data_IF_731473519261
#
_entry.id   IF_731473519261
#
_cell.length_a   1.000
_cell.length_b   1.000
_cell.length_c   1.000
_cell.angle_alpha   90.00
_cell.angle_beta   90.00
_cell.angle_gamma   90.00
#
_symmetry.space_group_name_H-M   'P 1'
#
loop_
_entity.id
_entity.type
_entity.pdbx_description
1 polymer ?
#
# COMPACT_ATOMS: atom_id res chain seq x y z
N UNK A 1 -40.22 -26.25 56.99
CA UNK A 1 -39.52 -26.40 56.17
C UNK A 1 -38.54 -25.68 56.06
N UNK A 2 -37.19 -25.84 56.01
CA UNK A 2 -35.87 -25.03 55.91
C UNK A 2 -35.21 -25.89 54.43
N UNK A 3 -35.43 -24.99 53.52
CA UNK A 3 -35.21 -24.76 52.22
C UNK A 3 -33.77 -24.33 52.03
N UNK A 4 -32.87 -25.15 52.92
CA UNK A 4 -31.31 -24.94 52.51
C UNK A 4 -30.75 -25.51 51.51
N UNK A 5 -30.16 -24.47 50.54
CA UNK A 5 -30.20 -24.37 49.24
C UNK A 5 -28.38 -24.83 49.48
N UNK A 6 -28.59 -26.14 49.03
CA UNK A 6 -27.45 -26.84 48.94
C UNK A 6 -26.06 -26.08 48.34
N UNK A 7 -24.81 -26.65 49.14
CA UNK A 7 -23.76 -25.84 48.66
C UNK A 7 -23.24 -25.92 47.28
N UNK A 8 -23.66 -26.88 46.80
CA UNK A 8 -23.35 -27.22 45.29
C UNK A 8 -24.24 -26.56 44.13
N UNK A 9 -25.05 -26.35 44.61
CA UNK A 9 -26.37 -25.66 43.59
C UNK A 9 -25.14 -24.16 43.74
N UNK A 10 -25.45 -23.24 45.27
CA UNK A 10 -24.72 -22.09 45.07
C UNK A 10 -23.30 -21.97 44.65
N UNK A 11 -22.26 -23.21 44.28
CA UNK A 11 -21.09 -23.36 43.94
C UNK A 11 -21.46 -23.60 42.15
N UNK A 12 -21.85 -23.88 41.69
CA UNK A 12 -23.01 -23.87 39.99
C UNK A 12 -23.11 -22.98 40.14
N UNK A 13 -23.80 -21.83 41.07
CA UNK A 13 -24.79 -20.67 40.30
C UNK A 13 -23.68 -19.66 40.47
N UNK A 14 -22.37 -19.66 41.26
CA UNK A 14 -21.69 -18.77 41.48
C UNK A 14 -20.63 -19.28 40.08
N UNK A 15 -20.16 -20.34 39.75
CA UNK A 15 -19.33 -20.68 38.78
C UNK A 15 -19.90 -20.40 37.36
N UNK A 16 -21.00 -20.34 36.96
CA UNK A 16 -21.91 -19.99 36.05
C UNK A 16 -21.55 -18.50 36.01
N UNK A 17 -22.05 -17.50 37.14
CA UNK A 17 -21.96 -16.14 36.71
C UNK A 17 -20.68 -15.45 36.90
N UNK A 18 -19.35 -16.14 37.06
CA UNK A 18 -18.30 -15.96 36.97
C UNK A 18 -18.24 -15.85 35.63
N UNK A 19 -18.13 -17.55 34.93
CA UNK A 19 -18.47 -17.39 33.41
C UNK A 19 -18.39 -16.56 32.56
N UNK A 20 -20.38 -16.51 32.76
CA UNK A 20 -20.88 -15.37 31.91
C UNK A 20 -20.33 -13.80 32.43
N UNK A 21 -19.69 -13.62 33.48
CA UNK A 21 -19.16 -12.12 33.83
C UNK A 21 -17.69 -11.79 32.85
N UNK A 22 -16.59 -13.30 32.86
CA UNK A 22 -15.64 -13.55 32.20
C UNK A 22 -15.58 -13.53 30.65
N UNK A 23 -17.40 -13.85 30.12
CA UNK A 23 -17.49 -13.73 28.83
C UNK A 23 -18.10 -12.34 28.60
N UNK A 24 -18.24 -11.60 29.41
CA UNK A 24 -18.74 -10.23 28.78
C UNK A 24 -17.71 -9.02 28.88
N UNK A 25 -16.72 -9.56 30.13
CA UNK A 25 -15.35 -8.56 30.13
C UNK A 25 -14.38 -9.35 29.12
N UNK A 26 -14.16 -10.43 28.44
CA UNK A 26 -13.87 -10.23 27.19
C UNK A 26 -13.94 -9.10 26.25
N UNK A 27 -12.92 -8.69 25.76
CA UNK A 27 -13.23 -7.48 24.89
C UNK A 27 -13.83 -8.06 23.45
N UNK A 28 -15.17 -7.57 23.20
CA UNK A 28 -15.63 -8.28 21.55
C UNK A 28 -15.04 -7.61 20.64
N UNK A 29 -13.50 -7.20 20.44
CA UNK A 29 -12.77 -7.14 19.36
C UNK A 29 -11.82 -8.63 19.68
N UNK A 30 -11.73 -9.36 19.60
CA UNK A 30 -11.87 -10.29 18.78
C UNK A 30 -12.84 -10.78 17.43
N UNK A 31 -12.57 -10.13 17.35
CA UNK A 31 -12.61 -10.13 15.34
C UNK A 31 -11.93 -11.19 14.98
N UNK A 32 -12.27 -12.52 14.88
CA UNK A 32 -11.13 -13.66 14.36
C UNK A 32 -10.97 -12.88 12.74
N UNK A 33 -9.94 -11.72 13.02
CA UNK A 33 -9.25 -11.56 11.83
C UNK A 33 -8.58 -12.91 10.83
N UNK A 34 -8.82 -13.46 9.56
CA UNK A 34 -8.50 -14.05 9.41
C UNK A 34 -6.82 -13.61 8.82
N UNK A 35 -6.19 -14.71 9.05
CA UNK A 35 -4.54 -14.31 9.04
C UNK A 35 -4.11 -14.07 7.85
N UNK A 36 -3.40 -13.12 8.44
CA UNK A 36 -2.88 -12.20 6.71
C UNK A 36 -2.50 -12.89 5.70
N UNK A 37 -3.09 -12.71 4.60
CA UNK A 37 -3.00 -13.84 3.52
C UNK A 37 -1.80 -13.50 3.32
N UNK A 38 -0.12 -12.88 3.41
CA UNK A 38 0.65 -12.10 2.71
C UNK A 38 1.56 -14.00 2.51
N UNK A 39 1.65 -14.05 0.93
CA UNK A 39 2.58 -15.41 0.44
C UNK A 39 3.60 -14.23 0.03
N UNK A 40 4.10 -15.11 -1.60
CA UNK A 40 4.68 -14.10 -2.17
C UNK A 40 4.70 -12.81 -2.86
N UNK A 41 3.48 -12.60 -2.84
CA UNK A 41 3.00 -11.48 -3.79
C UNK A 41 2.19 -10.80 -2.48
N UNK A 42 2.11 -9.45 -2.69
CA UNK A 42 1.06 -8.07 -1.70
C UNK A 42 1.53 -6.69 -2.34
N UNK A 43 0.24 -6.45 -2.10
CA UNK A 43 -0.29 -5.44 -2.64
C UNK A 43 -0.43 -4.24 -1.46
N UNK A 44 0.50 -2.84 -1.43
CA UNK A 44 0.77 -2.01 -0.93
C UNK A 44 0.20 -0.61 -0.86
N UNK A 45 -0.74 0.33 0.24
CA UNK A 45 -1.17 1.34 0.26
C UNK A 45 -1.86 1.80 1.31
N UNK A 46 -0.14 3.15 1.56
CA UNK A 46 -0.54 3.84 2.68
C UNK A 46 -1.38 5.48 3.19
N UNK A 47 -1.93 5.52 3.34
CA UNK A 47 -2.90 6.86 3.13
C UNK A 47 -3.25 7.38 4.88
N UNK A 48 -3.48 8.51 5.03
CA UNK A 48 -3.89 8.54 6.53
C UNK A 48 -4.77 9.97 5.82
N UNK A 49 -4.81 10.52 4.89
CA UNK A 49 -5.41 11.53 4.46
C UNK A 49 -6.87 11.12 3.42
N UNK A 50 -8.06 10.57 4.25
CA UNK A 50 -9.06 10.22 3.37
C UNK A 50 -9.51 10.99 2.90
N UNK A 51 -10.04 10.36 1.64
CA UNK A 51 -10.83 11.01 0.23
C UNK A 51 -11.75 10.10 0.12
N UNK A 52 -13.38 10.63 -0.48
CA UNK A 52 -14.30 9.62 -0.74
C UNK A 52 -13.75 8.86 -2.63
N UNK A 53 -12.69 9.01 -2.73
CA UNK A 53 -11.87 8.05 -4.15
C UNK A 53 -11.25 6.97 -3.22
N UNK A 54 -10.42 6.95 -2.34
CA UNK A 54 -9.58 5.36 -1.63
C UNK A 54 -10.64 4.38 -1.74
N UNK A 55 -11.55 4.06 -1.27
CA UNK A 55 -12.29 2.77 -0.90
C UNK A 55 -12.37 2.46 -2.40
N UNK A 56 -13.30 3.11 -3.05
CA UNK A 56 -13.38 3.04 -4.49
C UNK A 56 -12.16 2.86 -5.62
N UNK A 57 -10.89 3.42 -4.95
CA UNK A 57 -9.41 3.31 -5.78
C UNK A 57 -9.24 1.67 -5.32
N UNK A 58 -9.17 1.67 -4.12
CA UNK A 58 -8.47 0.48 -3.32
C UNK A 58 -9.50 -1.01 -3.79
N UNK A 59 -10.81 -1.10 -3.82
CA UNK A 59 -11.71 -2.08 -4.72
C UNK A 59 -11.13 -2.08 -5.89
N UNK A 60 -11.11 -1.24 -6.74
CA UNK A 60 -10.42 -1.64 -8.07
C UNK A 60 -8.97 -2.14 -8.53
N UNK A 61 -7.73 -1.79 -7.77
CA UNK A 61 -6.97 -2.44 -7.41
C UNK A 61 -7.23 -3.86 -7.12
N UNK A 62 -8.14 -3.97 -6.20
CA UNK A 62 -8.53 -5.41 -5.16
C UNK A 62 -9.11 -6.13 -6.66
N UNK A 63 -9.77 -6.26 -7.72
CA UNK A 63 -10.65 -6.55 -8.79
C UNK A 63 -9.46 -6.64 -9.54
N UNK A 64 -8.42 -5.78 -9.94
CA UNK A 64 -7.58 -5.97 -11.51
C UNK A 64 -6.63 -6.74 -11.22
N UNK A 65 -6.24 -6.46 -9.86
CA UNK A 65 -4.94 -7.89 -9.53
C UNK A 65 -5.23 -8.95 -8.74
N UNK A 66 -6.59 -9.45 -8.78
CA UNK A 66 -7.41 -10.64 -8.53
C UNK A 66 -6.82 -11.24 -6.85
N UNK A 67 -6.80 -12.82 -6.65
CA UNK A 67 -7.17 -12.59 -5.31
C UNK A 67 -5.99 -13.14 -5.33
N UNK A 68 -4.18 -13.55 -5.83
CA UNK A 68 -2.92 -13.81 -5.80
C UNK A 68 -2.15 -12.40 -5.17
N UNK A 69 -3.07 -11.52 -5.22
CA UNK A 69 -2.50 -10.26 -4.87
C UNK A 69 -3.55 -9.41 -3.84
N UNK A 70 -3.35 -10.11 -2.60
CA UNK A 70 -4.01 -9.41 -1.24
C UNK A 70 -3.37 -8.23 -1.00
N UNK A 71 -4.23 -7.04 -0.52
CA UNK A 71 -4.15 -5.76 -0.51
C UNK A 71 -3.84 -5.63 1.32
N UNK A 72 -2.52 -4.72 1.52
CA UNK A 72 -2.08 -4.19 2.85
C UNK A 72 -2.50 -2.65 3.03
N UNK A 73 -3.86 -2.58 3.70
CA UNK A 73 -4.13 -0.78 3.34
C UNK A 73 -3.40 -0.45 4.77
N UNK A 74 -2.57 0.48 4.70
CA UNK A 74 -2.23 1.15 5.78
C UNK A 74 -2.59 2.45 6.26
N UNK A 75 -3.57 2.75 7.46
CA UNK A 75 -4.06 4.20 7.79
C UNK A 75 -4.25 4.68 9.41
N UNK A 76 -5.04 5.64 9.14
CA UNK A 76 -5.15 6.58 10.47
C UNK A 76 -6.06 5.65 11.38
N UNK A 77 -6.08 5.62 12.94
CA UNK A 77 -7.52 5.38 13.37
C UNK A 77 -8.47 6.48 12.84
N UNK A 78 -8.32 7.64 12.83
CA UNK A 78 -9.28 7.99 12.74
C UNK A 78 -10.25 7.62 11.31
N UNK A 79 -9.23 7.71 10.51
CA UNK A 79 -9.94 7.25 8.94
C UNK A 79 -10.74 5.42 9.26
N UNK A 80 -10.28 4.75 10.02
CA UNK A 80 -11.04 3.51 10.16
C UNK A 80 -12.23 3.84 10.99
N UNK A 81 -11.82 4.48 12.11
CA UNK A 81 -13.57 4.92 12.80
C UNK A 81 -14.18 5.40 12.40
N UNK A 82 -13.93 6.68 11.68
CA UNK A 82 -14.82 7.60 10.60
C UNK A 82 -15.71 6.91 9.47
N UNK A 83 -14.86 6.12 8.57
CA UNK A 83 -14.90 5.60 7.58
C UNK A 83 -15.28 4.58 7.38
N UNK A 84 -14.29 3.38 7.66
CA UNK A 84 -14.55 2.08 7.59
C UNK A 84 -15.06 1.33 8.65
N UNK A 85 -15.66 1.22 9.78
CA UNK A 85 -15.78 0.32 10.65
C UNK A 85 -17.13 0.22 10.90
N UNK A 86 -17.92 1.15 10.51
CA UNK A 86 -19.74 1.46 11.10
C UNK A 86 -20.24 0.75 9.87
N UNK A 87 -20.85 -0.41 10.21
CA UNK A 87 -22.12 -1.05 8.76
C UNK A 87 -22.81 0.09 8.21
N UNK A 88 -22.81 0.99 8.89
CA UNK A 88 -24.08 2.30 8.28
C UNK A 88 -22.63 3.06 7.61
N UNK A 89 -21.67 3.18 7.55
CA UNK A 89 -21.04 4.08 6.93
C UNK A 89 -20.19 3.17 6.00
N UNK A 90 -19.49 2.18 5.86
CA UNK A 90 -18.70 1.31 5.33
C UNK A 90 -19.50 0.70 4.03
N UNK A 91 -18.81 0.36 2.66
CA UNK A 91 -19.16 0.38 1.39
C UNK A 91 -19.35 -1.65 1.59
N UNK A 92 -20.61 -2.04 1.39
CA UNK A 92 -20.93 -3.16 1.21
C UNK A 92 -19.85 -4.42 0.52
N UNK A 93 -19.15 -3.01 -0.23
CA UNK A 93 -18.13 -4.03 -1.04
C UNK A 93 -16.52 -4.13 -0.77
N UNK A 94 -16.21 -3.32 0.60
CA UNK A 94 -15.80 -2.93 1.44
C UNK A 94 -15.50 -3.94 2.25
N UNK A 95 -16.51 -4.38 3.16
CA UNK A 95 -16.92 -5.22 4.20
C UNK A 95 -16.19 -6.48 3.85
N UNK A 96 -16.66 -6.80 2.99
CA UNK A 96 -16.79 -8.46 2.01
C UNK A 96 -15.69 -8.03 1.74
N UNK A 97 -14.84 -7.67 1.29
CA UNK A 97 -13.30 -7.57 0.95
C UNK A 97 -12.29 -7.92 2.06
N UNK A 98 -12.94 -7.12 2.97
CA UNK A 98 -12.52 -7.32 4.25
C UNK A 98 -12.51 -8.53 5.38
N UNK A 99 -13.61 -9.22 5.16
CA UNK A 99 -13.98 -9.66 5.84
C UNK A 99 -13.58 -10.92 5.00
N UNK A 100 -13.15 -11.22 4.02
CA UNK A 100 -12.56 -12.09 3.42
C UNK A 100 -11.29 -12.55 3.81
N UNK A 101 -10.38 -11.64 4.07
CA UNK A 101 -8.96 -11.36 4.42
C UNK A 101 -8.42 -10.64 3.10
N UNK A 102 -9.32 -10.65 1.84
CA UNK A 102 -8.52 -10.00 0.82
C UNK A 102 -8.03 -8.30 1.05
N UNK A 103 -8.49 -7.65 1.98
CA UNK A 103 -7.77 -6.71 2.18
C UNK A 103 -8.03 -6.30 3.98
N UNK A 104 -6.66 -6.50 4.10
CA UNK A 104 -5.66 -6.08 5.44
C UNK A 104 -5.68 -4.79 5.76
N UNK A 105 -6.33 -4.43 6.73
CA UNK A 105 -6.37 -2.86 7.04
C UNK A 105 -5.92 -2.65 8.53
N UNK A 106 -4.64 -1.85 8.48
CA UNK A 106 -3.37 -1.72 9.47
C UNK A 106 -3.64 -0.47 9.84
N UNK A 107 -2.89 -0.36 11.28
CA UNK A 107 -3.10 1.03 11.88
C UNK A 107 -1.50 1.44 11.35
N UNK A 108 -0.82 2.85 11.21
CA UNK A 108 0.07 2.97 10.77
C UNK A 108 0.63 3.51 12.28
N UNK A 109 2.14 3.50 12.48
CA UNK A 109 2.71 4.05 13.55
C UNK A 109 2.76 5.48 14.26
N UNK A 110 1.93 6.50 15.25
CA UNK A 110 1.87 7.41 15.08
C UNK A 110 3.57 8.27 15.01
N UNK A 111 4.38 7.86 14.81
CA UNK A 111 5.86 8.23 14.15
C UNK A 111 6.00 8.52 13.18
N UNK A 112 5.43 8.15 12.14
CA UNK A 112 5.25 8.48 10.76
C UNK A 112 3.62 9.28 9.86
N UNK A 113 4.67 10.58 9.97
CA UNK A 113 3.48 11.68 9.25
C UNK A 113 3.53 11.23 8.15
N UNK A 114 2.35 10.75 7.50
CA UNK A 114 2.07 10.56 5.85
C UNK A 114 1.14 11.78 5.35
N UNK A 115 1.54 13.05 6.00
CA UNK A 115 0.48 14.14 5.40
C UNK A 115 1.70 14.95 4.56
N UNK A 116 3.02 14.98 4.59
CA UNK A 116 3.80 15.33 3.90
C UNK A 116 4.69 14.64 2.97
N UNK A 117 5.91 14.69 1.99
CA UNK A 117 6.60 14.50 1.28
C UNK A 117 7.53 13.69 2.03
N UNK A 118 8.52 14.70 3.12
CA UNK A 118 9.48 13.94 3.73
C UNK A 118 9.31 12.93 4.13
N UNK A 119 7.78 12.97 4.98
CA UNK A 119 7.47 11.96 6.12
C UNK A 119 6.83 10.46 5.17
N UNK A 120 6.27 10.46 3.80
CA UNK A 120 6.26 9.45 3.53
C UNK A 120 7.94 8.79 2.66
N UNK A 121 8.66 9.45 2.35
CA UNK A 121 9.45 8.92 2.03
C UNK A 121 10.60 8.50 3.17
N UNK A 122 10.24 8.95 4.58
CA UNK A 122 10.90 8.21 5.43
C UNK A 122 10.40 7.10 5.95
N UNK A 123 8.86 6.87 5.46
CA UNK A 123 8.02 6.08 6.10
C UNK A 123 8.87 4.45 4.89
N UNK A 124 8.86 4.69 3.80
CA UNK A 124 9.26 3.96 2.73
C UNK A 124 10.83 3.67 2.78
N UNK A 125 11.59 4.18 3.63
CA UNK A 125 13.03 4.06 3.97
C UNK A 125 13.34 3.81 5.29
N UNK A 126 11.96 3.09 5.62
CA UNK A 126 12.16 2.72 6.81
C UNK A 126 12.44 0.73 6.91
N UNK A 127 13.20 0.10 7.63
CA UNK A 127 12.89 -1.24 7.96
C UNK A 127 11.41 -1.99 7.99
N UNK A 128 10.89 -1.10 9.42
CA UNK A 128 9.66 -1.55 9.87
C UNK A 128 8.44 -2.01 8.66
N UNK A 129 8.32 -1.10 7.71
CA UNK A 129 7.43 -1.39 6.65
C UNK A 129 7.27 -2.57 5.79
N UNK A 130 8.57 -2.75 5.88
CA UNK A 130 9.18 -4.18 4.80
C UNK A 130 9.28 -4.92 5.48
N UNK A 131 9.18 -5.08 6.71
CA UNK A 131 9.57 -6.43 7.91
C UNK A 131 7.48 -6.36 7.97
N UNK A 132 7.11 -5.70 8.24
CA UNK A 132 5.26 -6.33 8.38
C UNK A 132 4.64 -6.79 6.90
N UNK A 133 5.73 -6.90 6.01
CA UNK A 133 5.01 -7.12 4.84
C UNK A 133 5.75 -8.68 4.36
N UNK A 134 6.49 -9.19 5.52
CA UNK A 134 6.97 -10.50 5.04
C UNK A 134 5.88 -11.44 5.06
N UNK A 135 6.06 -12.97 4.75
CA UNK A 135 6.74 -13.19 3.65
C UNK A 135 6.94 -13.29 2.30
N UNK A 136 6.32 -11.83 1.87
CA UNK A 136 6.49 -11.69 0.46
C UNK A 136 7.67 -11.11 -0.27
N UNK A 137 8.18 -11.35 -1.65
CA UNK A 137 8.64 -11.11 -2.15
C UNK A 137 8.48 -9.84 -3.35
N UNK A 138 7.60 -10.05 -3.40
CA UNK A 138 7.08 -8.99 -4.32
C UNK A 138 6.20 -8.20 -3.79
N UNK A 139 6.25 -6.93 -3.96
CA UNK A 139 5.53 -5.63 -3.30
C UNK A 139 4.86 -4.43 -4.17
N UNK A 140 3.82 -4.16 -4.57
CA UNK A 140 3.24 -3.94 -5.38
C UNK A 140 2.53 -2.46 -4.43
N UNK A 141 3.77 -1.40 -4.60
CA UNK A 141 3.36 -0.15 -3.92
C UNK A 141 2.42 1.04 -4.97
N UNK A 142 1.24 0.85 -4.43
CA UNK A 142 0.25 2.24 -5.37
C UNK A 142 0.24 3.05 -4.16
N UNK A 143 0.16 4.73 -4.76
CA UNK A 143 -0.50 5.79 -4.15
C UNK A 143 -2.07 6.00 -4.48
N UNK A 144 -2.63 6.69 -3.48
CA UNK A 144 -3.49 7.49 -4.53
C UNK A 144 -3.92 8.64 -5.51
N UNK A 145 -2.67 8.73 -5.90
CA UNK A 145 -2.44 9.42 -7.31
C UNK A 145 -1.78 8.47 -8.37
N UNK A 146 -2.29 7.36 -8.00
CA UNK A 146 -2.28 5.95 -9.27
C UNK A 146 -3.26 5.09 -9.63
N UNK A 147 -3.21 4.54 -10.55
CA UNK A 147 -4.37 3.82 -11.19
C UNK A 147 -3.39 2.78 -12.14
N UNK A 148 -3.76 1.33 -11.55
CA UNK A 148 -3.71 0.16 -13.18
C UNK A 148 -5.09 -0.01 -14.03
N UNK A 149 -4.97 -0.18 -15.27
CA UNK A 149 -5.92 0.06 -16.14
C UNK A 149 -6.47 -1.46 -16.32
N UNK A 150 -8.12 -1.35 -16.01
CA UNK A 150 -8.67 -2.80 -16.06
C UNK A 150 -8.93 -2.73 -17.93
N UNK A 151 -8.64 -1.81 -18.45
CA UNK A 151 -8.53 -2.39 -19.76
C UNK A 151 -7.04 -3.65 -20.43
N UNK A 152 -5.83 -3.27 -19.23
CA UNK A 152 -4.36 -3.66 -19.44
C UNK A 152 -4.44 -5.41 -20.37
N UNK A 153 -3.72 -5.69 -21.35
CA UNK A 153 -3.73 -6.71 -21.89
C UNK A 153 -2.47 -7.59 -21.12
N UNK A 154 -2.22 -6.69 -20.26
CA UNK A 154 -0.81 -6.87 -19.35
C UNK A 154 -1.38 -7.20 -17.49
N UNK A 155 -0.84 -8.17 -16.98
CA UNK A 155 -1.53 -8.35 -15.96
C UNK A 155 0.33 -7.54 -14.56
N UNK A 156 -0.42 -8.11 -13.35
CA UNK A 156 1.13 -7.55 -12.81
C UNK A 156 2.28 -8.50 -12.95
N UNK A 157 1.70 -9.97 -13.02
CA UNK A 157 2.67 -10.78 -12.90
C UNK A 157 3.38 -10.70 -13.77
N UNK A 158 3.17 -9.97 -14.97
CA UNK A 158 3.88 -10.04 -16.59
C UNK A 158 5.40 -9.35 -16.20
N UNK A 159 5.49 -8.76 -14.85
CA UNK A 159 6.69 -7.34 -14.35
C UNK A 159 7.78 -7.91 -13.26
N UNK A 160 7.55 -9.66 -12.29
CA UNK A 160 8.06 -9.96 -11.54
C UNK A 160 9.31 -10.26 -11.59
N UNK A 161 9.98 -10.40 -12.66
CA UNK A 161 11.49 -10.89 -13.12
C UNK A 161 12.24 -9.09 -12.34
N UNK A 162 11.59 -8.32 -12.34
CA UNK A 162 12.11 -7.27 -12.24
C UNK A 162 12.46 -6.47 -10.82
N UNK A 163 13.21 -6.46 -10.11
CA UNK A 163 14.06 -6.00 -8.69
C UNK A 163 13.47 -4.49 -8.45
N UNK A 164 13.42 -3.50 -9.33
CA UNK A 164 12.39 -2.53 -8.82
C UNK A 164 11.80 -2.01 -10.89
N UNK A 165 10.67 -1.69 -10.67
CA UNK A 165 10.39 -0.95 -11.89
C UNK A 165 9.20 0.02 -11.63
N UNK A 166 9.09 0.82 -12.42
CA UNK A 166 8.03 1.88 -11.63
C UNK A 166 7.86 3.16 -13.42
N UNK A 167 7.46 3.90 -13.06
CA UNK A 167 7.57 4.92 -14.51
C UNK A 167 8.61 5.64 -14.03
N UNK A 168 9.43 5.13 -15.44
CA UNK A 168 10.65 6.25 -15.36
C UNK A 168 11.12 7.54 -15.24
N UNK A 169 11.88 7.99 -14.50
CA UNK A 169 12.17 9.32 -14.62
C UNK A 169 12.90 9.85 -15.37
N UNK A 170 13.94 9.26 -15.83
CA UNK A 170 15.01 9.22 -17.18
C UNK A 170 14.94 8.53 -18.06
N UNK A 171 15.99 8.66 -19.15
CA UNK A 171 15.65 8.13 -20.37
C UNK A 171 16.94 6.57 -20.42
N UNK A 172 18.16 7.62 -19.95
CA UNK A 172 19.40 6.16 -19.78
C UNK A 172 19.50 6.05 -18.77
N UNK A 173 19.50 6.72 -17.63
CA UNK A 173 19.68 5.84 -16.16
C UNK A 173 18.49 5.72 -15.48
N UNK A 174 18.77 4.20 -14.77
CA UNK A 174 17.53 3.43 -14.30
C UNK A 174 16.71 4.78 -12.94
N UNK A 175 16.36 5.49 -13.12
CA UNK A 175 15.47 6.18 -11.89
C UNK A 175 14.20 6.30 -12.27
N UNK A 176 13.16 5.71 -11.09
CA UNK A 176 11.83 5.39 -11.74
C UNK A 176 11.31 6.37 -10.17
N UNK A 177 10.06 6.49 -10.46
CA UNK A 177 9.06 7.21 -9.52
C UNK A 177 8.28 6.44 -8.74
N UNK A 178 8.33 5.86 -7.38
CA UNK A 178 7.50 5.08 -6.49
C UNK A 178 6.57 4.86 -6.29
N UNK A 179 5.55 5.80 -6.42
CA UNK A 179 4.12 6.01 -6.53
C UNK A 179 3.38 4.82 -6.71
N UNK A 180 3.44 4.45 -8.32
CA UNK A 180 3.06 2.99 -8.92
C UNK A 180 4.73 2.39 -9.16
N UNK A 181 4.82 1.72 -8.08
CA UNK A 181 6.04 0.07 -9.10
C UNK A 181 5.99 -1.19 -7.98
N UNK A 182 6.63 -2.08 -8.16
CA UNK A 182 6.36 -3.39 -8.12
C UNK A 182 7.96 -2.99 -7.77
N UNK A 183 8.11 -3.73 -5.98
CA UNK A 183 10.13 -3.78 -5.68
C UNK A 183 9.74 -5.11 -5.06
N UNK A 184 10.94 -5.49 -5.65
CA UNK A 184 11.36 -6.90 -4.32
C UNK A 184 11.64 -6.48 -2.98
N UNK A 185 11.25 -6.79 -1.79
CA UNK A 185 10.92 -6.72 -0.43
C UNK A 185 12.76 -7.31 -0.27
N UNK A 186 13.37 -8.03 -0.32
CA UNK A 186 14.78 -8.78 0.24
C UNK A 186 15.40 -7.81 -0.13
N UNK A 187 15.38 -7.25 -1.63
CA UNK A 187 16.48 -6.11 -2.21
C UNK A 187 16.34 -5.08 -0.74
N UNK A 188 14.87 -4.68 -0.80
CA UNK A 188 14.58 -3.56 -0.39
C UNK A 188 15.29 -3.51 1.36
N UNK A 189 14.93 -4.94 1.86
CA UNK A 189 15.48 -4.88 3.59
C UNK A 189 17.40 -5.44 3.36
N UNK A 190 17.69 -5.69 2.33
CA UNK A 190 19.12 -6.00 2.51
C UNK A 190 19.52 -4.60 1.77
N UNK A 191 19.01 -3.56 1.11
CA UNK A 191 19.77 -2.38 0.90
C UNK A 191 19.39 -1.86 2.74
N UNK A 192 18.53 -1.77 3.32
CA UNK A 192 18.03 -1.37 4.39
C UNK A 192 18.94 -1.24 5.79
N UNK A 193 19.63 -3.17 5.88
CA UNK A 193 20.17 -3.44 6.77
C UNK A 193 21.61 -2.82 6.86
N UNK A 194 22.20 -2.44 5.77
CA UNK A 194 23.44 -2.10 5.47
C UNK A 194 23.44 -0.60 6.33
N UNK A 195 24.48 -0.45 7.29
CA UNK A 195 24.17 0.79 8.31
C UNK A 195 25.06 1.96 7.56
N UNK A 196 25.54 1.89 6.49
CA UNK A 196 25.93 3.24 5.56
C UNK A 196 24.83 3.77 4.36
N UNK A 197 23.57 3.08 4.45
CA UNK A 197 22.57 3.45 3.75
C UNK A 197 21.44 3.80 4.95
N UNK A 198 21.03 4.91 4.89
CA UNK A 198 20.33 5.58 5.54
C UNK A 198 19.70 7.19 4.48
N UNK A 199 18.27 6.90 3.93
CA UNK A 199 18.14 8.04 2.76
C UNK A 199 17.92 9.54 4.13
N UNK A 200 17.66 9.49 5.13
CA UNK A 200 17.26 10.74 6.00
C UNK A 200 18.65 11.08 6.31
N UNK A 201 19.59 10.33 7.08
CA UNK A 201 20.70 11.09 7.18
C UNK A 201 21.45 11.68 5.81
N UNK A 202 21.42 10.69 4.74
CA UNK A 202 22.33 10.89 3.61
C UNK A 202 21.43 12.35 3.32
N UNK A 203 20.22 12.51 3.41
CA UNK A 203 19.96 13.68 2.76
C UNK A 203 20.20 14.53 3.73
N UNK A 204 19.80 15.00 5.16
CA UNK A 204 20.20 15.79 5.54
C UNK A 204 21.79 16.42 6.22
N UNK A 205 22.64 15.26 5.64
CA UNK A 205 24.02 15.63 5.58
C UNK A 205 24.25 16.22 4.20
N UNK A 206 23.13 16.35 3.24
CA UNK A 206 23.57 16.85 1.74
C UNK A 206 24.48 15.74 1.28
N UNK A 207 24.61 14.66 1.31
CA UNK A 207 25.13 13.60 0.58
C UNK A 207 24.19 13.49 -0.50
N UNK A 208 22.91 12.95 -0.40
CA UNK A 208 22.14 12.56 -0.97
C UNK A 208 21.14 13.47 -1.54
N UNK A 209 21.12 14.73 -2.35
CA UNK A 209 20.26 15.83 -2.91
C UNK A 209 19.54 15.30 -4.18
N UNK A 210 19.33 13.78 -4.93
CA UNK A 210 18.98 13.95 -6.13
C UNK A 210 17.10 13.28 -5.91
N UNK A 211 16.49 13.24 -4.88
CA UNK A 211 15.24 13.39 -4.64
C UNK A 211 14.64 12.28 -3.58
N UNK A 212 13.77 11.78 -4.08
CA UNK A 212 13.10 10.73 -3.02
C UNK A 212 13.69 9.46 -2.86
N UNK A 213 12.85 8.67 -1.55
CA UNK A 213 13.66 7.45 -1.35
C UNK A 213 13.42 6.50 -2.99
N UNK A 214 12.56 6.87 -3.74
CA UNK A 214 12.69 5.93 -4.57
C UNK A 214 13.39 6.16 -5.83
N UNK A 215 13.99 7.52 -6.31
CA UNK A 215 15.61 7.66 -6.64
C UNK A 215 16.73 6.90 -5.86
N UNK A 216 16.61 6.79 -4.96
CA UNK A 216 17.56 6.40 -3.40
C UNK A 216 17.33 5.33 -4.03
N UNK A 217 16.86 4.06 -3.82
CA UNK A 217 16.42 3.19 -3.70
C UNK A 217 16.83 2.37 -5.16
N UNK A 218 16.37 3.54 -6.70
CA UNK A 218 16.78 3.29 -7.95
C UNK A 218 18.24 2.98 -7.72
N UNK A 219 19.41 4.22 -7.23
CA UNK A 219 20.59 4.49 -7.13
C UNK A 219 20.94 2.82 -6.62
N UNK A 220 20.85 2.74 -5.29
CA UNK A 220 21.47 1.44 -4.32
C UNK A 220 21.14 0.11 -5.03
N UNK A 221 20.20 0.04 -5.84
CA UNK A 221 19.61 -1.16 -6.77
C UNK A 221 20.87 -1.57 -6.94
N UNK A 222 20.61 -0.34 -8.49
CA UNK A 222 21.54 0.05 -9.80
C UNK A 222 23.02 -0.24 -9.55
N UNK A 223 23.73 0.19 -8.50
CA UNK A 223 25.59 0.19 -7.62
C UNK A 223 24.95 -1.38 -7.06
N UNK A 224 23.97 -2.47 -7.18
CA UNK A 224 23.94 -3.81 -6.34
C UNK A 224 24.02 -4.76 -7.76
N UNK A 225 23.62 -4.06 -8.92
CA UNK A 225 23.82 -5.11 -10.47
C UNK A 225 22.32 -5.53 -9.92
N UNK A 226 21.13 -4.71 -9.57
CA UNK A 226 19.85 -5.25 -9.69
C UNK A 226 19.73 -5.43 -10.79
N UNK A 227 18.31 -6.12 -11.15
CA UNK A 227 17.59 -6.32 -12.62
C UNK A 227 16.77 -5.71 -12.58
N UNK A 228 17.24 -4.34 -13.69
CA UNK A 228 16.05 -2.62 -13.65
C UNK A 228 16.03 -3.09 -14.64
N UNK A 229 14.65 -2.67 -15.57
CA UNK A 229 14.20 -2.38 -16.48
C UNK A 229 15.23 -1.42 -17.41
N UNK A 230 15.22 -1.00 -18.68
CA UNK A 230 15.20 0.10 -19.54
C UNK A 230 14.11 0.89 -19.77
N UNK A 231 13.97 2.05 -20.60
CA UNK A 231 13.36 3.10 -20.15
C UNK A 231 11.66 2.43 -21.21
N UNK A 232 12.50 1.64 -22.27
CA UNK A 232 11.26 0.99 -22.80
C UNK A 232 10.08 0.00 -22.48
N UNK A 233 11.28 -0.52 -21.79
CA UNK A 233 10.05 -1.66 -20.54
C UNK A 233 9.30 -1.22 -19.72
N UNK A 234 10.00 0.19 -18.71
CA UNK A 234 9.71 0.70 -17.22
C UNK A 234 8.14 1.44 -18.15
N UNK A 235 8.05 1.66 -19.51
CA UNK A 235 7.15 2.91 -19.77
C UNK A 235 5.88 1.85 -20.45
N UNK A 236 6.39 0.65 -20.46
CA UNK A 236 4.63 -0.39 -20.43
C UNK A 236 4.53 -1.19 -19.06
N UNK A 237 5.33 -0.13 -17.91
CA UNK A 237 4.55 -0.77 -16.92
C UNK A 237 3.82 0.06 -16.19
N UNK A 238 4.31 1.44 -16.44
CA UNK A 238 3.33 2.96 -15.93
C UNK A 238 4.06 4.22 -16.77
N UNK A 239 3.02 4.89 -17.06
CA UNK A 239 3.48 6.16 -17.52
C UNK A 239 3.17 7.12 -16.63
N UNK A 240 3.91 8.69 -16.64
CA UNK A 240 3.59 9.82 -15.99
C UNK A 240 3.69 10.72 -16.50
N UNK A 241 5.03 11.06 -17.32
CA UNK A 241 4.71 12.31 -18.46
C UNK A 241 4.05 12.00 -19.28
N UNK A 242 3.54 13.19 -20.42
CA UNK A 242 2.88 13.52 -21.38
C UNK A 242 3.92 12.65 -22.59
N UNK A 243 5.23 12.38 -22.70
CA UNK A 243 6.25 12.03 -23.27
C UNK A 243 6.02 10.53 -23.05
N UNK A 244 5.40 9.69 -22.25
CA UNK A 244 5.54 8.39 -22.02
C UNK A 244 4.27 8.45 -22.73
N UNK A 245 3.62 8.71 -22.81
CA UNK A 245 1.57 8.90 -23.02
C UNK A 245 2.18 8.78 -24.83
N UNK A 246 3.15 9.49 -25.51
CA UNK A 246 3.11 9.34 -26.40
C UNK A 246 3.93 8.15 -27.24
N UNK A 247 4.61 7.38 -26.46
CA UNK A 247 5.31 6.35 -26.81
C UNK A 247 4.62 5.16 -25.86
N UNK A 248 3.84 4.82 -25.50
CA UNK A 248 2.90 3.69 -24.94
C UNK A 248 1.99 3.93 -24.77
N UNK A 249 0.86 3.85 -25.43
CA UNK A 249 -0.55 4.12 -25.30
C UNK A 249 -0.80 2.95 -24.75
N UNK A 250 -0.92 2.06 -24.20
CA UNK A 250 -1.41 0.81 -23.71
C UNK A 250 -0.51 0.19 -22.26
N UNK A 251 -0.08 1.23 -21.31
CA UNK A 251 1.09 0.75 -20.13
C UNK A 251 -0.04 0.20 -19.58
N UNK A 252 0.73 -0.95 -18.49
CA UNK A 252 -0.56 -1.47 -17.17
C UNK A 252 -0.96 -0.33 -16.27
N UNK A 253 -0.37 0.69 -16.17
CA UNK A 253 -1.28 1.85 -15.13
C UNK A 253 -0.35 3.28 -15.71
N UNK A 254 -0.98 4.07 -14.47
CA UNK A 254 0.33 5.26 -14.76
C UNK A 254 -0.15 6.19 -13.55
N UNK A 255 0.81 6.85 -12.93
CA UNK A 255 1.09 7.40 -11.95
C UNK A 255 1.44 9.15 -11.83
N UNK A 256 0.78 9.93 -10.88
CA UNK A 256 0.85 11.39 -10.83
C UNK A 256 0.20 12.00 -11.94
N UNK A 257 -0.35 11.64 -13.05
CA UNK A 257 -0.26 11.98 -14.91
C UNK A 257 -1.39 13.20 -14.50
N UNK A 258 -2.32 13.18 -13.32
CA UNK A 258 -3.24 14.52 -12.87
C UNK A 258 -2.51 15.79 -12.88
N UNK A 259 -1.05 15.81 -12.38
CA UNK A 259 -0.26 16.82 -11.98
C UNK A 259 0.53 17.01 -13.59
N UNK A 260 1.49 16.09 -13.87
CA UNK A 260 2.59 16.02 -14.84
C UNK A 260 2.43 15.64 -16.28
N UNK A 261 1.05 15.36 -16.64
CA UNK A 261 0.26 14.77 -18.02
C UNK A 261 -0.99 15.61 -17.89
N UNK A 262 -1.41 16.44 -17.27
CA UNK A 262 -2.72 16.57 -17.06
C UNK A 262 -3.58 17.18 -18.77
N UNK A 263 -2.79 17.70 -19.65
CA UNK A 263 -3.35 17.58 -20.71
C UNK A 263 -3.61 16.51 -22.03
N UNK A 264 -3.27 15.32 -21.12
CA UNK A 264 -3.36 13.99 -21.47
C UNK A 264 -4.35 13.11 -21.21
N UNK A 265 -5.15 13.73 -20.11
CA UNK A 265 -5.82 12.93 -19.38
C UNK A 265 -7.24 12.30 -19.95
N UNK A 266 -7.48 12.98 -21.14
CA UNK A 266 -8.49 12.86 -22.00
C UNK A 266 -8.35 11.44 -22.79
N UNK A 267 -7.09 11.81 -23.26
CA UNK A 267 -6.40 10.66 -23.76
C UNK A 267 -5.97 9.23 -23.08
N UNK A 268 -5.80 9.35 -22.29
CA UNK A 268 -5.67 8.81 -21.02
C UNK A 268 -6.60 7.47 -20.62
N UNK A 269 -7.74 8.45 -20.87
CA UNK A 269 -9.08 8.25 -19.60
C UNK A 269 -9.68 7.03 -21.46
N UNK A 270 -9.11 7.60 -22.54
CA UNK A 270 -9.92 6.28 -23.38
C UNK A 270 -9.72 4.54 -23.11
N UNK A 271 -8.17 4.94 -22.92
CA UNK A 271 -7.24 3.54 -22.48
C UNK A 271 -7.74 3.03 -20.93
N UNK A 272 -7.87 4.33 -20.15
CA UNK A 272 -7.80 3.90 -18.68
C UNK A 272 -8.68 4.67 -18.00
N UNK A 273 -10.63 4.10 -18.27
CA UNK A 273 -11.51 5.28 -17.62
C UNK A 273 -11.31 5.36 -16.26
N UNK A 274 -10.55 4.35 -15.16
CA UNK A 274 -10.57 4.61 -14.11
C UNK A 274 -9.79 5.38 -13.78
N UNK A 275 -8.35 6.03 -14.55
CA UNK A 275 -7.69 6.59 -14.21
C UNK A 275 -8.99 8.29 -13.17
N UNK A 276 -10.14 8.41 -13.54
CA UNK A 276 -10.72 9.62 -12.90
C UNK A 276 -10.98 9.11 -11.60
N UNK A 277 -10.69 7.67 -10.95
CA UNK A 277 -10.51 7.39 -9.27
C UNK A 277 -9.54 7.69 -8.86
N UNK A 278 -8.48 8.25 -9.20
CA UNK A 278 -7.23 9.28 -9.02
C UNK A 278 -7.53 10.24 -9.08
N UNK A 279 -6.10 10.90 -7.94
CA UNK A 279 -6.33 12.46 -8.12
C UNK A 279 -5.01 13.31 -7.93
N UNK A 280 -4.87 14.05 -7.72
CA UNK A 280 -3.49 14.67 -8.09
C UNK A 280 -3.15 14.65 -6.08
N UNK A 281 -1.74 14.29 -6.02
CA UNK A 281 -1.98 13.87 -4.57
C UNK A 281 -1.72 15.38 -3.77
N UNK A 282 -2.02 15.12 -2.43
CA UNK A 282 -2.07 16.21 -1.45
C UNK A 282 -1.01 16.35 -0.89
N UNK A 283 -0.06 15.90 -0.21
CA UNK A 283 1.10 16.26 -0.32
C UNK A 283 1.81 17.31 0.39
N UNK A 284 1.90 17.92 1.27
CA UNK A 284 2.55 19.16 1.34
C UNK A 284 3.95 18.90 1.11
N UNK A 285 4.53 20.05 0.29
CA UNK A 285 6.16 19.65 -0.06
C UNK A 285 6.55 20.90 1.20
N UNK A 286 7.35 20.05 2.11
CA UNK A 286 7.86 20.66 3.18
C UNK A 286 9.26 20.62 2.92
N UNK A 287 10.34 21.10 2.91
CA UNK A 287 11.86 21.15 3.00
C UNK A 287 12.03 20.32 3.81
#
# INVERSE_FOLDING_TARGET
MDYGLSRRVVSIALTLLAVIYIVKLMPKDLVVNAEPRIRDKVALISDTQYSPRLVPLILHFHAVLGPDWPIVFYTSNETVDTHLRDVNSSSAVWRRAVDSGAIDVRIIPDEFNLTTRRGVNLYLSRPWLWEQLAPAKHVLVFQTDAMICGNSHRTMDDFLDWDFIAAPLHVREKLYNGGLSLRNRTMMMEILSDPANNWEKETDAGTWTLGGEDIWFSRKMDLRGAHLPDFNQAITFACQHEWHISKSKEPLGYHKVHKVARSKLGEIAQWCPEIALAAPGTLTQQE
#
